data_IF_800689863804
#
_entry.id   IF_800689863804
#
_cell.length_a   1.000
_cell.length_b   1.000
_cell.length_c   1.000
_cell.angle_alpha   90.00
_cell.angle_beta   90.00
_cell.angle_gamma   90.00
#
_symmetry.space_group_name_H-M   'P 1'
#
loop_
_entity.id
_entity.type
_entity.pdbx_description
1 polymer ?
#
# COMPACT_ATOMS: atom_id res chain seq x y z
N UNK A 1 0.39 -20.33 -21.76
CA UNK A 1 -0.27 -18.72 -21.25
C UNK A 1 1.28 -18.21 -20.63
N UNK A 2 1.93 -17.44 -21.57
CA UNK A 2 2.73 -16.48 -21.19
C UNK A 2 3.75 -16.45 -19.80
N UNK A 3 4.76 -17.09 -20.17
CA UNK A 3 6.18 -16.82 -19.53
C UNK A 3 6.02 -15.42 -18.75
N UNK A 4 6.70 -15.75 -17.15
CA UNK A 4 7.19 -14.76 -16.26
C UNK A 4 9.09 -14.91 -16.29
N UNK A 5 9.21 -15.54 -17.59
CA UNK A 5 10.86 -15.32 -17.64
C UNK A 5 11.10 -13.93 -17.95
N UNK A 6 11.33 -13.44 -17.36
CA UNK A 6 12.40 -11.91 -18.00
C UNK A 6 12.37 -10.84 -16.52
N UNK A 7 13.24 -11.05 -15.65
CA UNK A 7 13.51 -9.64 -15.20
C UNK A 7 14.54 -9.70 -14.03
N UNK A 8 15.84 -10.60 -14.69
CA UNK A 8 17.05 -10.83 -13.88
C UNK A 8 18.23 -11.12 -14.81
N UNK A 9 18.01 -11.34 -16.24
CA UNK A 9 18.76 -11.27 -17.19
C UNK A 9 20.11 -9.60 -17.68
N UNK A 10 19.57 -8.57 -17.16
CA UNK A 10 20.08 -6.93 -17.40
C UNK A 10 20.41 -6.82 -15.87
N UNK A 11 21.20 -7.07 -15.06
CA UNK A 11 21.94 -6.27 -13.88
C UNK A 11 23.16 -6.13 -14.63
N UNK A 12 24.17 -7.36 -15.16
CA UNK A 12 25.85 -7.65 -14.94
C UNK A 12 25.91 -6.86 -16.66
N UNK A 13 24.83 -7.31 -17.65
CA UNK A 13 25.01 -5.99 -19.00
C UNK A 13 25.01 -4.51 -18.64
N UNK A 14 24.12 -3.97 -17.92
CA UNK A 14 23.78 -3.13 -17.56
C UNK A 14 24.59 -2.22 -16.52
N UNK A 15 25.46 -3.20 -15.68
CA UNK A 15 26.25 -2.82 -14.37
C UNK A 15 27.78 -2.87 -15.67
N UNK A 16 28.25 -3.41 -17.16
CA UNK A 16 29.10 -3.38 -17.60
C UNK A 16 29.28 -2.03 -18.75
N UNK A 17 27.97 -1.39 -19.35
CA UNK A 17 27.36 -0.49 -20.15
C UNK A 17 27.43 0.74 -19.56
N UNK A 18 27.58 1.21 -17.79
CA UNK A 18 27.85 2.04 -17.84
C UNK A 18 29.04 3.08 -17.47
N UNK A 19 29.24 4.21 -18.06
CA UNK A 19 30.17 5.03 -18.16
C UNK A 19 30.17 5.58 -16.68
N UNK A 20 31.50 5.49 -16.16
CA UNK A 20 31.76 6.54 -15.24
C UNK A 20 31.81 7.96 -14.72
N UNK A 21 31.16 8.59 -15.98
CA UNK A 21 30.40 10.10 -16.51
C UNK A 21 29.16 9.91 -16.27
N UNK A 22 28.12 8.53 -16.25
CA UNK A 22 27.29 8.64 -16.22
C UNK A 22 26.63 8.40 -14.90
N UNK A 23 27.39 7.75 -14.20
CA UNK A 23 27.08 7.83 -12.77
C UNK A 23 27.18 8.81 -11.71
N UNK A 24 28.46 9.76 -12.37
CA UNK A 24 28.88 11.08 -11.61
C UNK A 24 27.57 11.97 -12.22
N UNK A 25 26.80 12.07 -13.24
CA UNK A 25 25.63 13.06 -13.34
C UNK A 25 24.18 12.89 -12.50
N UNK A 26 24.25 11.13 -12.59
CA UNK A 26 23.03 10.41 -11.50
C UNK A 26 23.13 11.17 -10.22
N UNK A 27 24.43 10.90 -9.27
CA UNK A 27 24.67 11.47 -8.49
C UNK A 27 24.27 12.84 -8.19
N UNK A 28 24.65 13.69 -9.44
CA UNK A 28 24.34 15.21 -9.47
C UNK A 28 22.84 15.39 -9.31
N UNK A 29 21.85 14.37 -10.56
CA UNK A 29 20.95 14.41 -10.38
C UNK A 29 20.28 14.58 -9.03
N UNK A 30 20.44 13.09 -8.01
CA UNK A 30 19.85 12.72 -7.13
C UNK A 30 20.16 13.92 -6.21
N UNK A 31 21.18 14.50 -6.10
CA UNK A 31 21.49 15.77 -5.12
C UNK A 31 21.09 17.14 -5.24
N UNK A 32 20.43 17.77 -6.60
CA UNK A 32 19.95 18.57 -7.32
C UNK A 32 17.84 18.10 -6.88
N UNK A 33 17.98 16.51 -7.00
CA UNK A 33 16.54 16.45 -6.74
C UNK A 33 15.99 17.39 -4.99
N UNK A 34 14.86 17.59 -5.70
CA UNK A 34 14.31 18.63 -4.29
C UNK A 34 14.12 17.27 -2.96
N UNK A 35 14.51 17.82 -1.74
CA UNK A 35 14.74 16.40 -1.02
C UNK A 35 12.79 16.17 -0.89
N UNK A 36 11.87 16.86 -1.04
CA UNK A 36 10.53 16.72 -0.94
C UNK A 36 9.59 15.86 -1.60
N UNK A 37 10.60 15.42 -2.72
CA UNK A 37 10.17 14.08 -4.08
C UNK A 37 11.02 12.93 -3.44
N UNK A 38 10.03 12.18 -2.92
CA UNK A 38 11.28 10.62 -3.40
C UNK A 38 10.96 10.28 -4.55
N UNK A 39 9.67 10.45 -4.92
CA UNK A 39 9.49 9.49 -6.59
C UNK A 39 10.39 10.03 -7.49
N UNK A 40 10.70 11.40 -7.51
CA UNK A 40 11.49 12.07 -8.36
C UNK A 40 12.79 11.73 -8.04
N UNK A 41 13.62 11.54 -6.92
CA UNK A 41 15.01 10.92 -6.32
C UNK A 41 15.19 9.70 -7.13
N UNK A 42 14.32 8.87 -6.76
CA UNK A 42 13.97 7.60 -7.63
C UNK A 42 13.80 7.41 -9.34
N UNK A 43 13.09 8.82 -9.60
CA UNK A 43 13.01 8.79 -11.03
C UNK A 43 12.04 7.75 -11.18
N UNK A 44 10.71 7.28 -10.53
CA UNK A 44 10.13 6.70 -10.66
C UNK A 44 8.64 7.62 -10.97
N UNK A 45 7.24 7.12 -11.10
CA UNK A 45 5.98 7.70 -11.23
C UNK A 45 5.79 7.16 -9.56
N UNK A 46 4.69 8.51 -9.10
CA UNK A 46 3.78 8.51 -8.22
C UNK A 46 2.85 7.11 -8.06
N UNK A 47 2.79 6.49 -8.99
CA UNK A 47 1.69 5.29 -8.99
C UNK A 47 2.47 4.37 -9.60
N UNK A 48 3.91 4.19 -9.72
CA UNK A 48 4.74 3.00 -9.68
C UNK A 48 4.31 1.83 -8.89
N UNK A 49 4.14 0.56 -9.60
CA UNK A 49 4.11 -0.64 -8.24
C UNK A 49 5.56 -0.91 -7.99
N UNK A 50 5.19 -1.47 -6.58
CA UNK A 50 6.37 -1.65 -5.06
C UNK A 50 7.13 -2.71 -6.11
N UNK A 51 6.77 -3.57 -7.52
CA UNK A 51 7.88 -4.29 -7.78
C UNK A 51 9.06 -2.97 -8.77
N UNK A 52 8.27 -2.07 -9.58
CA UNK A 52 9.20 -0.77 -10.33
C UNK A 52 10.14 0.02 -9.37
N UNK A 53 9.50 0.60 -8.35
CA UNK A 53 9.91 1.00 -7.12
C UNK A 53 11.53 0.31 -7.21
N UNK A 54 11.19 -1.30 -6.70
CA UNK A 54 12.39 -2.02 -6.17
C UNK A 54 13.19 -2.34 -7.25
N UNK A 55 12.88 -2.74 -8.66
CA UNK A 55 14.16 -2.45 -9.88
C UNK A 55 14.56 -1.18 -10.29
N UNK A 56 13.91 0.06 -10.14
CA UNK A 56 15.03 1.30 -10.32
C UNK A 56 15.48 1.70 -8.95
N UNK A 57 15.58 1.25 -7.93
CA UNK A 57 15.92 1.31 -6.74
C UNK A 57 17.20 0.35 -6.99
N UNK A 58 17.32 -0.76 -7.05
CA UNK A 58 18.19 -1.56 -7.77
C UNK A 58 19.08 -1.16 -8.21
N UNK A 59 18.94 -0.77 -9.45
CA UNK A 59 19.47 -0.38 -10.71
C UNK A 59 20.72 0.81 -10.53
N UNK A 60 19.73 1.97 -10.07
CA UNK A 60 20.59 3.56 -9.37
C UNK A 60 21.14 3.09 -8.18
N UNK A 61 21.23 2.35 -7.48
CA UNK A 61 22.17 2.08 -6.24
C UNK A 61 23.14 1.45 -6.63
N UNK A 62 23.36 0.82 -7.47
CA UNK A 62 24.69 0.13 -8.45
C UNK A 62 25.19 1.56 -9.03
N UNK A 63 24.63 2.54 -9.62
CA UNK A 63 25.23 2.94 -10.42
C UNK A 63 25.79 4.48 -9.29
N UNK A 64 25.54 4.68 -7.76
CA UNK A 64 26.05 5.74 -7.23
C UNK A 64 26.63 4.52 -5.41
N UNK A 65 26.86 3.49 -6.40
CA UNK A 65 27.45 2.71 -5.39
C UNK A 65 28.99 3.69 -4.82
N UNK A 66 29.15 3.77 -3.35
CA UNK A 66 30.33 4.76 -3.09
C UNK A 66 31.77 3.58 -3.67
N UNK A 67 32.14 2.36 -3.91
CA UNK A 67 32.68 1.64 -4.48
C UNK A 67 32.92 1.57 -5.91
N UNK A 68 32.06 1.93 -6.62
CA UNK A 68 32.30 1.98 -7.92
C UNK A 68 32.54 3.51 -8.60
N UNK A 69 31.52 4.47 -7.71
CA UNK A 69 31.49 5.80 -7.61
C UNK A 69 32.72 6.40 -7.22
N UNK A 70 33.25 7.16 -7.98
CA UNK A 70 34.72 7.85 -7.74
C UNK A 70 34.53 9.37 -7.09
N UNK A 71 32.85 9.57 -7.22
CA UNK A 71 31.92 10.80 -6.93
C UNK A 71 32.90 10.85 -5.12
N UNK A 72 32.87 12.85 -4.58
CA UNK A 72 33.41 12.46 -3.18
C UNK A 72 31.49 12.72 -2.46
N UNK A 73 30.31 12.66 -2.92
CA UNK A 73 29.13 12.58 -2.55
C UNK A 73 28.53 11.65 -3.43
N UNK A 74 29.00 10.65 -3.56
CA UNK A 74 28.22 9.43 -3.99
C UNK A 74 27.69 8.42 -2.65
N UNK A 75 28.15 8.68 -1.75
CA UNK A 75 27.94 8.31 -0.42
C UNK A 75 26.48 8.91 0.34
N UNK A 76 26.20 10.16 -0.11
CA UNK A 76 25.48 11.10 0.41
C UNK A 76 23.64 10.35 -0.63
N UNK A 77 24.06 10.54 -2.54
CA UNK A 77 23.17 9.86 -3.10
C UNK A 77 22.83 8.99 -2.68
N UNK A 78 23.54 7.33 -2.48
CA UNK A 78 23.12 6.35 -1.89
C UNK A 78 22.32 6.52 -0.68
N UNK A 79 22.54 7.32 0.44
CA UNK A 79 21.65 7.51 1.56
C UNK A 79 20.19 8.19 1.29
N UNK A 80 20.30 9.52 0.19
CA UNK A 80 19.17 9.44 -0.52
C UNK A 80 18.32 8.42 -0.95
N UNK A 81 18.83 7.89 -1.96
CA UNK A 81 18.08 7.04 -2.38
C UNK A 81 17.32 5.91 -1.52
N UNK A 82 18.29 5.44 -0.65
CA UNK A 82 17.97 4.33 0.49
C UNK A 82 16.38 5.35 1.34
N UNK A 83 17.16 6.24 1.60
CA UNK A 83 15.70 7.36 2.06
C UNK A 83 14.13 7.46 1.98
N UNK A 84 14.64 7.71 0.18
CA UNK A 84 13.60 7.79 -0.78
C UNK A 84 12.58 6.61 -0.59
N UNK A 85 13.44 5.36 -1.06
CA UNK A 85 12.64 4.04 -1.03
C UNK A 85 11.98 3.72 -0.10
N UNK A 86 12.43 3.65 1.13
CA UNK A 86 11.31 3.77 2.57
C UNK A 86 10.17 5.13 2.68
N UNK A 87 10.54 5.69 2.57
CA UNK A 87 9.64 6.70 2.68
C UNK A 87 8.18 6.66 1.49
N UNK A 88 8.83 6.12 0.57
CA UNK A 88 7.85 5.84 -0.90
C UNK A 88 6.94 4.30 -0.54
N UNK A 89 7.93 3.49 0.23
CA UNK A 89 7.03 2.29 1.02
C UNK A 89 6.29 2.38 1.98
N UNK A 90 6.39 3.40 2.71
CA UNK A 90 5.99 3.99 4.17
C UNK A 90 4.13 4.59 3.74
N UNK A 91 4.99 5.60 2.68
CA UNK A 91 3.31 6.06 2.08
C UNK A 91 2.35 4.69 1.54
N UNK A 92 2.67 4.19 0.41
CA UNK A 92 1.89 2.99 -0.04
C UNK A 92 1.58 1.96 0.99
N UNK A 93 2.30 1.99 2.13
CA UNK A 93 1.20 1.70 3.02
C UNK A 93 0.06 2.05 4.13
N UNK A 94 0.78 3.54 4.07
CA UNK A 94 -0.61 4.31 4.57
C UNK A 94 -1.56 4.12 3.52
N UNK A 95 -1.74 4.70 2.08
CA UNK A 95 -2.86 4.24 1.46
C UNK A 95 -3.70 3.77 1.89
N UNK A 96 -2.84 2.30 1.67
CA UNK A 96 -3.54 1.15 1.35
C UNK A 96 -4.56 0.76 3.18
N UNK A 97 -3.67 1.19 4.10
CA UNK A 97 -4.38 0.88 5.54
C UNK A 97 -5.66 2.15 5.64
N UNK A 98 -5.63 3.48 4.87
CA UNK A 98 -6.85 4.52 4.52
C UNK A 98 -7.50 3.83 4.27
N UNK A 99 -7.81 3.37 2.94
CA UNK A 99 -8.84 2.71 1.70
C UNK A 99 -9.25 1.33 2.22
N UNK A 100 -8.70 0.15 3.20
CA UNK A 100 -9.32 -0.70 4.05
C UNK A 100 -10.01 -0.08 5.43
N UNK A 101 -9.50 1.05 5.66
CA UNK A 101 -10.18 1.71 6.82
C UNK A 101 -11.66 1.92 6.52
N UNK A 102 -11.45 2.32 5.63
CA UNK A 102 -12.85 3.30 4.26
C UNK A 102 -13.58 2.17 3.77
N UNK A 103 -13.00 0.81 3.60
CA UNK A 103 -14.22 -0.31 3.51
C UNK A 103 -14.54 -1.13 4.51
N UNK A 104 -13.84 -1.11 5.48
CA UNK A 104 -14.45 -1.37 7.02
C UNK A 104 -15.62 -0.39 7.08
N UNK A 105 -15.62 0.80 7.22
CA UNK A 105 -16.66 2.13 7.97
C UNK A 105 -17.66 1.95 7.08
N UNK A 106 -17.60 1.69 5.60
CA UNK A 106 -18.63 1.33 4.60
C UNK A 106 -19.47 -0.19 4.87
N UNK A 107 -18.33 -1.03 5.23
CA UNK A 107 -19.44 -2.45 5.23
C UNK A 107 -20.10 -2.13 6.89
N UNK A 108 -19.61 -1.61 7.81
CA UNK A 108 -20.21 -1.15 8.77
C UNK A 108 -21.48 -0.27 9.30
N UNK A 109 -21.39 0.53 8.12
CA UNK A 109 -22.51 1.34 7.91
C UNK A 109 -23.42 0.44 7.35
N UNK A 110 -23.39 -0.01 6.01
CA UNK A 110 -23.99 -1.21 5.40
C UNK A 110 -24.67 -2.15 6.44
N UNK A 111 -24.15 -3.10 7.25
CA UNK A 111 -24.47 -3.75 8.56
C UNK A 111 -25.54 -3.56 9.12
N UNK A 112 -25.10 -1.71 9.73
CA UNK A 112 -26.29 -1.07 10.98
C UNK A 112 -27.95 -1.23 9.89
N UNK A 113 -27.22 -0.10 8.97
CA UNK A 113 -28.77 -0.26 8.08
C UNK A 113 -29.36 -1.08 7.72
N UNK A 114 -28.65 -2.60 7.23
CA UNK A 114 -29.21 -3.57 7.49
C UNK A 114 -29.84 -4.21 8.58
N UNK A 115 -29.55 -3.76 9.56
CA UNK A 115 -29.66 -4.36 10.82
C UNK A 115 -30.96 -3.25 11.44
N UNK A 116 -31.32 -2.35 11.11
CA UNK A 116 -32.16 -1.15 11.16
C UNK A 116 -33.51 -1.46 10.61
N UNK A 117 -33.22 -1.67 9.32
CA UNK A 117 -34.31 -2.58 8.70
C UNK A 117 -34.81 -3.38 8.58
N UNK A 118 -34.19 -4.48 9.59
CA UNK A 118 -34.56 -5.60 9.70
C UNK A 118 -35.31 -5.55 11.14
N UNK A 119 -35.15 -4.37 12.09
CA UNK A 119 -35.42 -4.45 13.28
C UNK A 119 -37.21 -4.38 13.09
N UNK A 120 -37.76 -3.99 12.69
CA UNK A 120 -39.29 -4.20 12.66
C UNK A 120 -39.73 -5.62 12.52
N UNK A 121 -39.61 -6.49 11.34
CA UNK A 121 -39.57 -8.00 11.45
C UNK A 121 -38.64 -8.79 12.70
N UNK A 122 -38.16 -8.68 13.10
CA UNK A 122 -37.61 -9.25 14.77
C UNK A 122 -38.62 -8.32 15.80
N UNK A 123 -39.00 -7.45 15.60
CA UNK A 123 -39.89 -7.01 16.69
C UNK A 123 -41.39 -7.74 16.63
N UNK A 124 -41.82 -7.78 15.21
CA UNK A 124 -42.85 -9.00 14.73
C UNK A 124 -42.87 -10.21 15.10
N UNK A 125 -41.38 -10.81 15.26
CA UNK A 125 -41.31 -12.10 15.64
C UNK A 125 -41.31 -12.19 17.31
N UNK A 126 -40.32 -11.26 17.78
CA UNK A 126 -41.03 -11.51 19.42
C UNK A 126 -42.01 -11.13 19.37
N UNK A 127 -43.14 -10.39 19.63
CA UNK A 127 -44.64 -10.14 19.60
C UNK A 127 -45.40 -11.33 19.31
N UNK A 128 -44.71 -12.12 18.24
CA UNK A 128 -45.71 -13.23 18.18
C UNK A 128 -44.73 -14.34 19.16
N UNK A 129 -43.57 -14.36 19.60
CA UNK A 129 -43.51 -14.94 20.61
C UNK A 129 -44.25 -14.85 22.22
N UNK A 130 -44.44 -13.80 22.11
CA UNK A 130 -45.32 -13.68 23.28
C UNK A 130 -46.48 -13.98 23.48
N UNK A 131 -47.23 -13.70 22.24
CA UNK A 131 -48.77 -13.75 22.13
C UNK A 131 -48.83 -15.44 22.31
N UNK A 132 -47.96 -16.43 21.67
CA UNK A 132 -48.31 -17.50 22.06
C UNK A 132 -47.51 -18.02 23.21
N UNK A 133 -46.88 -18.03 23.99
CA UNK A 133 -46.87 -18.05 25.35
C UNK A 133 -48.21 -17.68 26.51
N UNK A 134 -48.78 -16.88 25.91
CA UNK A 134 -49.76 -16.56 26.75
C UNK A 134 -51.11 -16.85 26.78
N UNK A 135 -51.31 -18.08 25.90
CA UNK A 135 -52.46 -18.81 25.92
C UNK A 135 -52.64 -19.67 26.53
N UNK A 136 -51.80 -20.27 27.85
CA UNK A 136 -52.41 -21.16 28.33
C UNK A 136 -52.60 -21.23 29.94
N UNK A 137 -52.67 -19.71 30.28
CA UNK A 137 -53.29 -20.03 31.86
C UNK A 137 -53.93 -18.65 31.92
N UNK A 138 -54.96 -18.95 31.29
CA UNK A 138 -56.54 -18.85 32.17
C UNK A 138 -56.92 -19.68 32.60
N UNK A 139 -56.39 -20.27 33.93
CA UNK A 139 -57.39 -21.25 34.57
C UNK A 139 -58.74 -20.58 34.91
N UNK A 140 -59.64 -21.24 34.30
CA UNK A 140 -61.11 -21.92 35.05
C UNK A 140 -61.15 -20.77 36.19
N UNK A 141 -61.82 -19.95 36.28
CA UNK A 141 -62.98 -19.46 37.53
C UNK A 141 -63.69 -18.40 37.24
N UNK A 142 -64.65 -18.57 36.83
CA UNK A 142 -65.99 -18.08 37.69
C UNK A 142 -67.10 -18.99 37.20
N UNK A 143 -68.16 -18.81 38.38
CA UNK A 143 -69.25 -19.10 38.71
C UNK A 143 -70.02 -19.92 37.52
#
# INVERSE_FOLDING_TARGET
MSIMEDNNLDVAQTIREFSETEAALEVERILKAFKLNPWEQLGVDIDASTEEINKQYRKRSLLVHPDRCKHPQAKIAFQLLATAKKEIEEEGRAKKEEEEKKELKRKKAEAEKNWEDQRDSRVAEWRNFLSKGVYSLVIVNTF
#
